data_IF_412779171395
#
_entry.id   IF_412779171395
#
_cell.length_a   1.000
_cell.length_b   1.000
_cell.length_c   1.000
_cell.angle_alpha   90.00
_cell.angle_beta   90.00
_cell.angle_gamma   90.00
#
_symmetry.space_group_name_H-M   'P 1'
#
loop_
_entity.id
_entity.type
_entity.pdbx_description
1 polymer ?
#
# COMPACT_ATOMS: atom_id res chain seq x y z
N UNK A 1 -1.43 10.18 -7.98
CA UNK A 1 -0.44 9.70 -7.25
C UNK A 1 1.15 9.88 -7.08
N UNK A 2 1.78 10.06 -6.54
CA UNK A 2 3.41 10.02 -6.46
C UNK A 2 3.85 8.12 -5.23
N UNK A 3 4.55 7.97 -6.15
CA UNK A 3 4.97 6.39 -4.84
C UNK A 3 6.70 6.33 -4.95
N UNK A 4 7.13 7.43 -3.77
CA UNK A 4 8.80 7.00 -3.46
C UNK A 4 9.05 5.94 -2.91
N UNK A 5 10.13 5.31 -3.51
CA UNK A 5 10.72 4.18 -2.99
C UNK A 5 11.88 4.26 -2.68
N UNK A 6 12.31 4.23 -1.19
CA UNK A 6 13.64 3.95 -0.72
C UNK A 6 14.34 2.74 -0.49
N UNK A 7 15.39 2.50 -0.13
CA UNK A 7 15.95 0.77 0.71
C UNK A 7 14.98 0.88 1.63
N UNK A 8 14.81 1.85 2.67
CA UNK A 8 14.08 1.54 3.90
C UNK A 8 12.69 2.29 4.20
N UNK A 9 12.07 2.90 3.25
CA UNK A 9 10.95 3.92 3.45
C UNK A 9 9.64 3.35 1.74
N UNK A 10 8.42 3.35 1.62
CA UNK A 10 7.87 3.97 0.92
C UNK A 10 7.32 4.80 1.52
N UNK A 11 6.81 5.68 0.04
CA UNK A 11 5.42 6.74 0.56
C UNK A 11 4.67 6.61 -0.47
N UNK A 12 3.56 6.54 -0.40
CA UNK A 12 2.10 7.22 -1.21
C UNK A 12 1.77 8.42 -1.04
N UNK A 13 1.51 9.27 -2.29
CA UNK A 13 0.87 10.75 -1.84
C UNK A 13 0.11 10.51 -2.91
N UNK A 14 -0.93 11.65 -2.38
CA UNK A 14 -2.32 11.86 -3.14
C UNK A 14 -2.40 13.25 -2.76
N UNK A 15 -2.93 14.60 -3.99
CA UNK A 15 -2.96 15.63 -4.09
C UNK A 15 -1.83 16.25 -2.61
N UNK A 16 -0.75 15.95 -3.17
CA UNK A 16 0.43 16.92 -2.10
C UNK A 16 0.24 16.15 -0.53
N UNK A 17 -1.15 15.04 0.00
CA UNK A 17 -1.03 14.45 1.42
C UNK A 17 -0.23 12.94 1.34
N UNK A 18 0.46 12.79 2.33
CA UNK A 18 1.04 11.27 2.42
C UNK A 18 -0.31 10.61 3.06
N UNK A 19 -0.77 9.56 2.15
CA UNK A 19 -1.80 8.73 2.39
C UNK A 19 -1.66 7.23 3.01
N UNK A 20 -0.41 6.98 2.93
CA UNK A 20 0.25 5.71 3.53
C UNK A 20 1.79 5.32 3.58
N UNK A 21 2.36 5.07 4.30
CA UNK A 21 3.88 4.99 4.26
C UNK A 21 3.68 3.39 4.55
N UNK A 22 5.24 2.81 4.08
CA UNK A 22 5.69 1.47 4.56
C UNK A 22 6.74 1.45 5.33
N UNK A 23 7.25 0.93 6.12
CA UNK A 23 8.94 1.06 6.66
C UNK A 23 9.32 -0.36 6.70
N UNK A 24 10.61 -1.09 6.62
CA UNK A 24 11.54 -1.87 6.26
C UNK A 24 11.51 -2.47 7.72
N UNK A 25 11.25 -3.24 8.14
CA UNK A 25 11.90 -4.11 9.35
C UNK A 25 12.16 -5.52 8.74
N UNK A 26 13.20 -5.48 8.60
CA UNK A 26 14.18 -6.73 8.36
C UNK A 26 14.30 -6.96 7.14
N UNK A 27 13.53 -7.89 6.56
CA UNK A 27 13.25 -8.94 5.52
C UNK A 27 11.39 -8.72 4.90
N UNK A 28 10.96 -8.06 5.90
CA UNK A 28 9.17 -7.39 5.25
C UNK A 28 9.23 -6.03 5.65
N UNK A 29 8.18 -5.34 5.08
CA UNK A 29 7.64 -4.15 5.34
C UNK A 29 5.78 -4.18 6.35
N UNK A 30 6.34 -3.11 7.27
CA UNK A 30 5.12 -2.92 7.93
C UNK A 30 4.43 -1.60 6.88
N UNK A 31 3.34 -1.54 6.87
CA UNK A 31 2.40 -0.49 5.79
C UNK A 31 1.23 0.46 7.12
N UNK A 32 1.50 1.19 7.12
CA UNK A 32 -0.23 1.89 7.91
C UNK A 32 -1.18 1.54 7.51
N UNK A 33 -1.16 0.55 6.19
CA UNK A 33 -2.71 0.69 5.94
C UNK A 33 -2.59 -0.89 5.95
N UNK A 34 -1.96 -1.90 6.21
CA UNK A 34 -2.29 -3.16 6.27
C UNK A 34 -1.58 -3.76 8.03
N UNK A 35 -2.35 -4.60 8.64
CA UNK A 35 -2.32 -4.91 9.51
C UNK A 35 -0.86 -5.90 9.94
N UNK A 36 -0.50 -6.46 8.87
CA UNK A 36 0.32 -7.69 8.59
C UNK A 36 1.42 -7.13 7.93
N UNK A 37 3.13 -7.95 8.24
CA UNK A 37 4.07 -7.17 7.80
C UNK A 37 4.04 -7.91 6.43
N UNK A 38 4.63 -7.22 5.26
CA UNK A 38 4.10 -7.98 3.74
C UNK A 38 5.75 -7.81 3.20
N UNK A 39 5.44 -8.93 1.96
CA UNK A 39 6.92 -8.82 1.15
C UNK A 39 6.92 -7.17 0.70
N UNK A 40 8.02 -7.04 -0.11
CA UNK A 40 7.91 -5.82 -1.00
C UNK A 40 7.14 -5.51 -1.59
N UNK A 41 6.61 -6.36 -2.75
CA UNK A 41 5.57 -5.80 -3.62
C UNK A 41 4.12 -6.12 -2.95
N UNK A 42 3.85 -6.95 -2.21
CA UNK A 42 2.58 -6.42 -1.42
C UNK A 42 2.88 -5.43 -0.24
N UNK A 43 3.53 -5.00 -0.07
CA UNK A 43 3.97 -3.45 0.35
C UNK A 43 3.67 -2.42 -0.94
N UNK A 44 4.13 -2.55 -1.92
CA UNK A 44 3.51 -1.81 -3.18
C UNK A 44 2.43 -1.90 -3.43
N UNK A 45 1.76 -3.00 -3.21
CA UNK A 45 0.15 -3.19 -3.61
C UNK A 45 -0.47 -2.33 -2.40
N UNK A 46 0.08 -2.59 -1.84
CA UNK A 46 -0.66 -2.01 -0.24
C UNK A 46 -0.94 -0.86 -0.12
N UNK A 47 0.35 0.18 -0.58
CA UNK A 47 0.04 1.87 -1.11
C UNK A 47 -0.39 2.15 -1.81
N UNK A 48 -0.91 1.24 -2.87
CA UNK A 48 -1.27 1.52 -4.47
C UNK A 48 -3.14 1.17 -4.07
N UNK A 49 -3.26 0.65 -3.10
CA UNK A 49 -4.51 0.03 -2.49
C UNK A 49 -5.07 1.15 -1.63
N UNK A 50 -4.39 1.90 -0.78
CA UNK A 50 -4.66 2.84 -0.06
C UNK A 50 -4.90 3.98 -1.41
N UNK A 51 -4.13 4.23 -2.23
CA UNK A 51 -4.48 5.55 -3.09
C UNK A 51 -5.78 5.19 -4.13
N UNK A 52 -5.65 3.95 -4.20
CA UNK A 52 -7.56 3.34 -4.86
C UNK A 52 -8.79 3.86 -3.82
N UNK A 53 -8.28 3.19 -3.01
CA UNK A 53 -9.67 3.35 -1.82
C UNK A 53 -9.84 4.92 -2.09
N UNK A 54 -8.86 5.85 -1.57
CA UNK A 54 -9.27 7.21 -1.60
C UNK A 54 -9.58 8.28 -2.43
N UNK A 55 -9.28 7.98 -4.28
CA UNK A 55 -9.71 8.50 -4.98
C UNK A 55 -10.64 7.56 -5.60
N UNK A 56 -11.41 6.37 -5.65
CA UNK A 56 -12.24 5.56 -6.49
C UNK A 56 -13.47 4.77 -5.44
N UNK A 57 -13.19 5.03 -4.12
CA UNK A 57 -13.84 3.98 -3.20
C UNK A 57 -13.69 2.93 -2.64
N UNK A 58 -14.44 2.09 -1.86
CA UNK A 58 -14.44 0.87 -2.03
C UNK A 58 -15.23 -0.57 -2.38
N UNK A 59 -15.94 -0.19 -3.74
CA UNK A 59 -16.30 -0.35 -4.52
C UNK A 59 -15.73 -0.91 -6.14
N UNK A 60 -14.76 -0.13 -6.12
CA UNK A 60 -13.25 0.00 -7.39
C UNK A 60 -13.19 -1.96 -7.46
N UNK A 61 -13.67 -2.44 -8.81
CA UNK A 61 -12.82 -4.11 -8.73
C UNK A 61 -11.90 -3.81 -8.45
N UNK A 62 -10.86 -3.01 -8.57
CA UNK A 62 -9.23 -3.07 -7.47
C UNK A 62 -8.76 -3.16 -6.42
N UNK A 63 -9.67 -2.17 -6.02
CA UNK A 63 -10.12 -2.53 -4.33
C UNK A 63 -10.18 -3.60 -3.98
N UNK A 64 -11.48 -4.08 -4.69
CA UNK A 64 -11.96 -5.60 -4.13
C UNK A 64 -10.77 -6.25 -4.54
N UNK A 65 -9.70 -6.67 -5.47
CA UNK A 65 -9.13 -7.70 -6.07
C UNK A 65 -7.68 -7.52 -5.13
N UNK A 66 -7.21 -6.44 -5.03
CA UNK A 66 -5.95 -6.52 -4.34
C UNK A 66 -6.06 -6.16 -2.72
N UNK A 67 -7.20 -6.68 -1.81
CA UNK A 67 -7.84 -6.66 -0.91
C UNK A 67 -7.62 -8.22 -0.86
N UNK A 68 -8.34 -9.06 -1.45
CA UNK A 68 -7.98 -10.45 -1.80
C UNK A 68 -6.39 -10.83 -1.77
N UNK A 69 -5.90 -9.90 -3.03
CA UNK A 69 -4.49 -10.85 -2.99
C UNK A 69 -3.51 -10.53 -1.61
N UNK A 70 -3.92 -9.45 -1.47
CA UNK A 70 -3.23 -8.81 0.51
C UNK A 70 -3.40 -9.80 1.26
N UNK A 71 -4.70 -10.42 1.13
CA UNK A 71 -4.88 -11.53 1.98
C UNK A 71 -4.55 -13.07 1.82
N UNK A 72 -4.23 -13.51 0.71
CA UNK A 72 -3.43 -14.94 0.33
C UNK A 72 -3.59 -15.52 -0.83
N UNK A 73 -4.91 -14.24 -1.28
CA UNK A 73 -6.13 -15.24 -2.30
C UNK A 73 -7.21 -16.09 -1.94
#
# INVERSE_FOLDING_TARGET
MALEITETTMTATVNGKVIATAKRAGNTWQTTTWPHPLDRNAAITALSLAERLTTHGEDDPCVIEWRRELAGG
#
